data_IF_599141393583
#
_entry.id   IF_599141393583
#
_cell.length_a   1.000
_cell.length_b   1.000
_cell.length_c   1.000
_cell.angle_alpha   90.00
_cell.angle_beta   90.00
_cell.angle_gamma   90.00
#
_symmetry.space_group_name_H-M   'P 1'
#
loop_
_entity.id
_entity.type
_entity.pdbx_description
1 polymer ?
#
# COMPACT_ATOMS: atom_id res chain seq x y z
N UNK A 1 35.93 -2.99 0.26
CA UNK A 1 35.25 -2.01 -0.49
C UNK A 1 35.26 -1.06 -1.07
N UNK A 2 35.72 -0.56 -1.82
CA UNK A 2 36.69 0.67 -2.28
C UNK A 2 35.61 1.97 -2.51
N UNK A 3 36.57 2.63 -2.01
CA UNK A 3 35.64 4.51 -1.66
C UNK A 3 34.54 4.64 -3.10
N UNK A 4 35.27 4.41 -4.21
CA UNK A 4 34.00 4.36 -5.46
C UNK A 4 33.21 3.77 -5.29
N UNK A 5 33.03 2.10 -5.11
CA UNK A 5 31.86 1.24 -5.20
C UNK A 5 30.64 1.64 -4.08
N UNK A 6 31.40 2.30 -2.81
CA UNK A 6 30.37 2.91 -1.79
C UNK A 6 29.85 4.04 -2.24
N UNK A 7 30.71 4.90 -3.12
CA UNK A 7 29.75 6.13 -3.24
C UNK A 7 28.47 5.54 -4.29
N UNK A 8 28.78 5.21 -5.18
CA UNK A 8 28.21 4.40 -6.52
C UNK A 8 26.82 3.28 -5.75
N UNK A 9 26.95 3.04 -4.62
CA UNK A 9 26.02 2.00 -4.05
C UNK A 9 25.31 3.30 -2.93
N UNK A 10 25.57 4.11 -2.49
CA UNK A 10 25.16 5.02 -1.83
C UNK A 10 24.09 5.78 -2.72
N UNK A 11 24.45 6.19 -4.38
CA UNK A 11 23.81 6.75 -5.55
C UNK A 11 22.28 5.77 -5.25
N UNK A 12 22.72 4.19 -5.97
CA UNK A 12 21.47 3.57 -5.77
C UNK A 12 20.61 3.43 -4.38
N UNK A 13 21.24 3.71 -3.33
CA UNK A 13 20.60 3.25 -2.40
C UNK A 13 19.63 5.01 -2.15
N UNK A 14 20.12 6.14 -2.95
CA UNK A 14 19.09 7.39 -2.07
C UNK A 14 17.77 7.26 -3.28
N UNK A 15 18.10 6.47 -4.91
CA UNK A 15 17.36 6.89 -5.56
C UNK A 15 16.23 5.44 -4.82
N UNK A 16 16.69 3.92 -4.88
CA UNK A 16 15.93 3.30 -4.10
C UNK A 16 14.83 3.60 -3.09
N UNK A 17 15.31 4.48 -2.10
CA UNK A 17 14.37 5.14 -1.08
C UNK A 17 13.31 5.73 -1.85
N UNK A 18 13.76 6.85 -2.51
CA UNK A 18 12.47 7.26 -3.10
C UNK A 18 11.64 6.17 -3.90
N UNK A 19 12.07 5.28 -4.94
CA UNK A 19 11.61 4.22 -5.82
C UNK A 19 10.73 3.33 -4.73
N UNK A 20 10.94 2.98 -3.63
CA UNK A 20 10.42 2.02 -2.75
C UNK A 20 9.22 3.35 -2.12
N UNK A 21 9.33 4.84 -1.54
CA UNK A 21 8.51 5.60 -1.20
C UNK A 21 7.21 5.70 -2.36
N UNK A 22 7.90 5.85 -3.50
CA UNK A 22 6.54 6.01 -4.94
C UNK A 22 5.69 4.37 -4.59
N UNK A 23 6.46 3.85 -4.78
CA UNK A 23 5.57 2.20 -4.89
C UNK A 23 4.94 2.36 -3.33
N UNK A 24 5.36 2.51 -2.27
CA UNK A 24 4.48 2.22 -1.22
C UNK A 24 3.21 3.42 -0.98
N UNK A 25 3.26 4.40 -1.53
CA UNK A 25 2.14 5.52 -1.84
C UNK A 25 1.03 4.86 -2.59
N UNK A 26 1.64 4.30 -4.07
CA UNK A 26 0.98 3.87 -5.01
C UNK A 26 -0.10 2.58 -4.63
N UNK A 27 0.94 2.08 -4.39
CA UNK A 27 0.43 0.60 -3.70
C UNK A 27 -1.04 0.51 -2.88
N UNK A 28 -0.35 1.37 -1.50
CA UNK A 28 -1.27 2.04 -0.81
C UNK A 28 -2.85 2.77 -1.26
N UNK A 29 -2.40 3.27 -1.69
CA UNK A 29 -4.04 3.88 -2.53
C UNK A 29 -4.75 3.38 -2.78
N UNK A 30 -4.08 1.80 -3.68
CA UNK A 30 -4.93 1.31 -4.24
C UNK A 30 -5.58 0.43 -3.38
N UNK A 31 -4.68 0.12 -2.33
CA UNK A 31 -5.27 -0.98 -1.59
C UNK A 31 -6.31 -0.49 -0.58
N UNK A 32 -6.26 0.82 -0.55
CA UNK A 32 -7.55 2.04 0.19
C UNK A 32 -8.46 2.31 -0.42
N UNK A 33 -8.34 2.34 -2.06
CA UNK A 33 -9.60 2.24 -2.65
C UNK A 33 -10.56 1.14 -2.89
N UNK A 34 -9.84 0.08 -3.13
CA UNK A 34 -10.39 -1.18 -3.18
C UNK A 34 -11.69 -1.64 -1.88
N UNK A 35 -10.41 -1.72 -0.77
CA UNK A 35 -11.60 -1.60 0.33
C UNK A 35 -12.50 -0.69 0.87
N UNK A 36 -12.50 0.66 0.30
CA UNK A 36 -13.00 1.53 0.55
C UNK A 36 -14.53 1.38 -0.71
N UNK A 37 -14.25 0.80 -1.93
CA UNK A 37 -14.89 0.72 -2.76
C UNK A 37 -16.07 -0.81 -2.20
N UNK A 38 -15.25 -1.45 -1.92
CA UNK A 38 -16.03 -2.66 -1.28
C UNK A 38 -16.59 -2.56 0.03
N UNK A 39 -16.09 -1.46 1.25
CA UNK A 39 -17.22 -1.37 1.94
C UNK A 39 -18.07 -0.46 1.65
N UNK A 40 -18.26 0.74 0.53
CA UNK A 40 -19.11 1.26 0.09
C UNK A 40 -20.70 0.67 -0.55
N UNK A 41 -19.67 -0.96 -1.28
CA UNK A 41 -21.14 -1.28 -1.40
C UNK A 41 -21.31 -2.19 -0.52
N UNK A 42 -21.23 -2.81 0.33
CA UNK A 42 -21.23 -3.06 1.22
C UNK A 42 -22.51 -2.42 2.29
N UNK A 43 -22.05 -1.19 2.40
CA UNK A 43 -22.94 -0.34 3.32
C UNK A 43 -24.31 0.19 2.57
N UNK A 44 -24.36 0.74 1.12
CA UNK A 44 -25.31 0.85 0.76
C UNK A 44 -26.00 -0.37 0.32
N UNK A 45 -25.49 -1.60 0.26
CA UNK A 45 -26.69 -2.94 0.43
C UNK A 45 -27.03 -3.03 1.65
N UNK A 46 -26.70 -2.75 2.64
CA UNK A 46 -27.26 -2.82 4.13
C UNK A 46 -28.27 -1.64 4.22
N UNK A 47 -28.55 -0.71 3.43
CA UNK A 47 -29.70 0.50 3.24
C UNK A 47 -30.85 -0.14 3.18
N UNK A 48 -30.62 -1.51 1.94
CA UNK A 48 -31.69 -2.37 1.57
C UNK A 48 -32.31 -3.52 2.49
N UNK A 49 -31.61 -4.12 2.92
CA UNK A 49 -31.28 -5.12 4.00
C UNK A 49 -31.54 -4.70 4.66
N UNK A 50 -32.68 -5.60 6.31
CA UNK A 50 -32.13 -5.34 7.32
C UNK A 50 -30.69 -5.53 8.33
N UNK A 51 -29.57 -5.52 7.43
CA UNK A 51 -28.08 -5.69 7.99
C UNK A 51 -27.24 -5.21 9.39
N UNK A 52 -27.98 -5.41 9.99
CA UNK A 52 -26.66 -4.55 10.90
C UNK A 52 -25.53 -4.88 11.31
N UNK A 53 -24.78 -5.88 10.61
CA UNK A 53 -23.27 -5.83 10.60
C UNK A 53 -22.52 -5.34 9.29
N UNK A 54 -23.05 -4.63 8.35
CA UNK A 54 -23.12 -3.71 7.19
C UNK A 54 -21.66 -2.82 7.24
N UNK A 55 -21.92 -2.19 8.68
CA UNK A 55 -20.64 -1.28 8.86
C UNK A 55 -19.54 -1.73 9.47
N UNK A 56 -19.76 -2.70 9.90
CA UNK A 56 -18.30 -3.48 11.05
C UNK A 56 -18.13 -4.40 9.88
N UNK A 57 -18.63 -5.44 8.62
CA UNK A 57 -18.00 -5.21 7.14
C UNK A 57 -17.48 -4.70 6.92
N UNK A 58 -17.76 -3.49 6.47
CA UNK A 58 -17.18 -2.51 5.65
C UNK A 58 -15.98 -1.64 6.29
N UNK A 59 -16.30 -1.45 7.89
CA UNK A 59 -14.63 -1.32 8.38
C UNK A 59 -13.68 -1.99 7.85
N UNK A 60 -13.96 -3.57 8.43
CA UNK A 60 -13.03 -4.57 8.14
C UNK A 60 -12.71 -4.65 6.79
N UNK A 61 -13.17 -4.01 5.71
CA UNK A 61 -12.91 -4.06 4.20
C UNK A 61 -11.70 -2.90 4.32
N UNK A 62 -12.09 -1.64 4.56
CA UNK A 62 -11.51 -0.44 4.55
C UNK A 62 -10.50 -0.70 5.00
N UNK A 63 -9.75 -1.01 6.48
CA UNK A 63 -8.67 -1.85 7.38
C UNK A 63 -7.96 -2.61 6.60
N UNK A 64 -8.42 -3.87 5.86
CA UNK A 64 -7.68 -4.74 5.19
C UNK A 64 -7.48 -4.31 3.96
N UNK A 65 -7.97 -3.29 3.35
CA UNK A 65 -7.63 -2.93 1.94
C UNK A 65 -6.37 -1.99 2.50
N UNK A 66 -6.11 -1.13 3.46
CA UNK A 66 -5.32 -0.55 3.95
C UNK A 66 -3.66 -1.37 4.07
N UNK A 67 -4.08 -2.14 5.29
CA UNK A 67 -2.63 -3.33 5.79
C UNK A 67 -2.40 -3.91 4.39
N UNK A 68 -3.29 -4.29 3.58
CA UNK A 68 -3.14 -5.18 2.24
C UNK A 68 -1.95 -4.10 1.29
N UNK A 69 -2.56 -2.97 1.08
CA UNK A 69 -1.99 -2.47 0.21
C UNK A 69 -0.33 -2.22 0.53
N UNK A 70 -0.24 -1.90 1.84
CA UNK A 70 0.90 -1.36 2.38
C UNK A 70 2.18 -2.97 2.66
N UNK A 71 1.49 -3.98 2.80
CA UNK A 71 1.96 -5.54 2.48
C UNK A 71 2.73 -5.70 1.21
N UNK A 72 2.01 -5.58 0.46
CA UNK A 72 1.87 -5.43 -1.17
C UNK A 72 2.81 -4.63 -1.58
N UNK A 73 3.25 -3.36 -1.04
CA UNK A 73 4.52 -2.48 -1.53
C UNK A 73 5.50 -3.02 -0.74
N UNK A 74 5.32 -3.76 0.48
CA UNK A 74 6.79 -4.06 0.85
C UNK A 74 6.88 -5.42 0.62
N UNK A 75 6.59 -6.00 -0.27
CA UNK A 75 6.71 -7.22 -1.41
C UNK A 75 7.34 -6.97 -2.60
N UNK A 76 6.79 -5.81 -3.12
CA UNK A 76 7.12 -4.89 -4.52
C UNK A 76 8.05 -4.32 -4.56
N UNK A 77 8.96 -4.25 -3.35
CA UNK A 77 10.40 -3.32 -3.14
C UNK A 77 11.59 -4.00 -3.94
N UNK A 78 11.91 -3.30 -5.06
CA UNK A 78 13.41 -3.68 -5.92
C UNK A 78 14.30 -3.80 -5.41
N UNK A 79 14.88 -4.76 -5.15
CA UNK A 79 16.28 -5.23 -4.30
C UNK A 79 17.40 -4.43 -5.28
N UNK A 80 19.05 -4.33 -5.30
CA UNK A 80 19.76 -3.25 -5.23
C UNK A 80 19.54 -3.54 -6.92
N UNK A 81 20.21 -4.80 -7.51
CA UNK A 81 20.12 -5.05 -8.84
C UNK A 81 19.00 -4.07 -9.67
N UNK A 82 17.86 -4.49 -8.98
CA UNK A 82 16.07 -3.46 -9.76
C UNK A 82 16.67 -2.08 -9.58
N UNK A 83 17.26 -1.56 -8.54
CA UNK A 83 16.96 -0.20 -8.66
C UNK A 83 18.00 0.51 -8.98
N UNK A 84 19.26 -0.59 -9.39
CA UNK A 84 20.09 0.18 -10.47
C UNK A 84 19.63 0.02 -11.81
N UNK A 85 19.14 -0.71 -12.17
CA UNK A 85 18.10 -1.16 -13.27
C UNK A 85 17.28 0.12 -13.77
N UNK A 86 16.60 0.66 -12.40
CA UNK A 86 15.43 1.59 -13.06
C UNK A 86 16.54 2.85 -12.84
N UNK A 87 17.71 3.30 -11.36
CA UNK A 87 18.26 4.26 -11.84
C UNK A 87 18.89 4.39 -13.52
N UNK A 88 19.62 3.59 -13.97
CA UNK A 88 20.40 3.18 -15.48
C UNK A 88 19.29 3.81 -16.89
N UNK A 89 17.69 3.54 -16.15
CA UNK A 89 17.14 4.03 -17.14
C UNK A 89 16.70 5.43 -17.24
N UNK A 90 17.54 6.15 -16.64
CA UNK A 90 17.18 7.82 -16.83
C UNK A 90 18.38 8.29 -17.13
N UNK A 91 19.03 7.70 -18.33
CA UNK A 91 20.20 8.13 -18.90
C UNK A 91 21.43 7.77 -18.69
N UNK A 92 21.84 6.74 -17.96
CA UNK A 92 22.92 6.47 -17.49
C UNK A 92 23.44 5.55 -18.54
N UNK A 93 22.94 5.08 -19.64
CA UNK A 93 23.11 3.97 -20.79
C UNK A 93 24.32 2.80 -19.84
N UNK A 94 23.76 2.15 -18.95
CA UNK A 94 23.86 0.85 -18.05
C UNK A 94 25.22 0.77 -17.53
N UNK A 95 25.49 2.40 -17.56
CA UNK A 95 26.81 2.69 -16.23
C UNK A 95 26.57 1.93 -15.00
N UNK A 96 25.35 2.39 -14.44
CA UNK A 96 25.47 1.88 -13.14
C UNK A 96 25.45 0.40 -13.00
N UNK A 97 24.38 -0.36 -13.70
CA UNK A 97 23.80 -1.41 -13.66
C UNK A 97 25.40 -2.51 -13.96
N UNK A 98 26.09 -2.07 -14.77
CA UNK A 98 27.72 -2.41 -15.42
C UNK A 98 28.57 -2.54 -14.27
N UNK A 99 28.58 -1.10 -13.22
CA UNK A 99 29.71 -0.86 -12.06
C UNK A 99 29.73 -1.84 -11.17
N UNK A 100 27.74 -1.90 -10.82
CA UNK A 100 27.25 -2.86 -10.18
C UNK A 100 27.53 -4.44 -10.46
N UNK A 101 27.84 -5.07 -11.29
CA UNK A 101 28.42 -5.95 -11.92
C UNK A 101 29.91 -6.77 -11.54
N UNK A 102 30.73 -5.38 -11.88
CA UNK A 102 31.88 -5.28 -11.74
C UNK A 102 33.28 -4.80 -10.05
N UNK A 103 31.70 -5.49 -9.45
CA UNK A 103 31.88 -5.01 -7.67
C UNK A 103 33.20 -6.02 -7.59
N UNK A 104 34.17 -5.52 -6.39
CA UNK A 104 35.50 -6.39 -6.08
C UNK A 104 36.09 -6.30 -7.25
N UNK A 105 35.96 -6.03 -8.53
CA UNK A 105 36.99 -5.71 -9.54
C UNK A 105 37.79 -4.31 -9.85
N UNK A 106 39.18 -4.18 -9.62
CA UNK A 106 39.84 -2.64 -9.54
C UNK A 106 40.60 -3.03 -10.57
N UNK A 107 40.89 -3.77 -11.24
CA UNK A 107 42.21 -3.67 -12.20
C UNK A 107 41.35 -3.05 -13.83
N UNK A 108 42.24 -2.44 -14.37
CA UNK A 108 41.96 -1.90 -16.00
C UNK A 108 40.22 -1.46 -16.36
N UNK A 109 40.06 -1.93 -16.89
CA UNK A 109 37.97 -1.24 -17.37
C UNK A 109 37.45 -1.00 -16.34
N UNK A 110 37.42 -1.94 -15.48
CA UNK A 110 36.37 -2.09 -13.94
C UNK A 110 36.67 -0.21 -13.18
N UNK A 111 38.12 -0.38 -13.21
CA UNK A 111 37.96 1.15 -12.39
C UNK A 111 38.10 2.11 -13.22
N UNK A 112 38.15 2.21 -14.20
CA UNK A 112 37.87 3.18 -15.35
C UNK A 112 36.00 3.39 -15.28
N UNK A 113 34.99 2.43 -15.18
CA UNK A 113 33.60 2.06 -15.71
C UNK A 113 33.34 2.98 -14.20
N UNK A 114 33.95 2.24 -13.04
CA UNK A 114 34.06 2.95 -11.46
C UNK A 114 33.47 4.67 -12.19
N UNK A 115 34.85 5.01 -12.32
CA UNK A 115 35.48 6.66 -12.93
C UNK A 115 34.11 7.04 -13.51
N UNK A 116 34.07 6.64 -14.47
CA UNK A 116 33.07 7.41 -15.31
C UNK A 116 31.25 7.51 -14.86
N UNK A 117 31.02 6.37 -14.20
CA UNK A 117 30.12 6.48 -13.43
C UNK A 117 30.08 6.95 -12.44
N UNK A 118 30.93 7.18 -11.76
CA UNK A 118 30.78 8.58 -10.75
C UNK A 118 30.42 9.87 -11.22
N UNK A 119 31.46 10.30 -12.19
CA UNK A 119 30.89 11.47 -12.80
C UNK A 119 29.64 12.00 -13.37
N UNK A 120 29.09 10.87 -13.95
CA UNK A 120 27.44 11.10 -14.26
C UNK A 120 26.99 10.86 -13.32
N UNK A 121 27.03 10.25 -12.45
CA UNK A 121 26.32 10.46 -11.42
C UNK A 121 26.49 11.66 -10.41
N UNK A 122 27.10 12.13 -10.16
CA UNK A 122 27.47 13.28 -9.81
C UNK A 122 26.96 14.33 -10.22
N UNK A 123 26.61 14.17 -11.54
CA UNK A 123 25.65 15.78 -12.64
C UNK A 123 24.05 15.10 -12.46
N UNK A 124 23.99 13.95 -11.61
CA UNK A 124 22.26 13.23 -11.63
C UNK A 124 21.88 13.88 -10.26
N UNK A 125 20.71 15.13 -10.33
CA UNK A 125 19.63 15.46 -9.43
C UNK A 125 18.91 14.24 -9.21
N UNK A 126 19.01 13.61 -8.19
CA UNK A 126 18.49 12.65 -7.90
C UNK A 126 16.86 13.01 -7.33
N UNK A 127 16.94 13.95 -6.95
CA UNK A 127 15.62 14.52 -6.12
C UNK A 127 14.56 15.00 -7.27
N UNK A 128 15.30 15.63 -8.36
CA UNK A 128 14.38 16.02 -9.71
C UNK A 128 14.13 14.74 -10.88
N UNK A 129 15.10 13.64 -10.69
CA UNK A 129 14.99 12.36 -11.43
C UNK A 129 13.59 11.44 -11.55
N UNK A 130 13.64 11.60 -10.02
CA UNK A 130 12.65 10.42 -8.62
C UNK A 130 11.67 11.44 -8.11
N UNK A 131 10.81 12.35 -8.68
CA UNK A 131 10.08 13.26 -7.99
C UNK A 131 9.30 12.09 -7.39
N UNK A 132 8.56 12.04 -6.23
CA UNK A 132 7.79 11.31 -5.51
C UNK A 132 6.34 12.44 -6.09
N UNK A 133 5.43 11.70 -6.34
CA UNK A 133 3.92 11.68 -7.21
C UNK A 133 3.26 11.29 -6.76
N UNK A 134 1.65 11.85 -6.39
CA UNK A 134 0.91 11.33 -6.41
C UNK A 134 -0.37 11.37 -7.55
N UNK A 135 -0.67 10.16 -7.98
CA UNK A 135 -1.28 10.25 -8.72
C UNK A 135 -3.17 10.96 -8.23
N UNK A 136 -3.17 11.87 -9.07
CA UNK A 136 -4.18 12.99 -8.38
C UNK A 136 -5.69 12.49 -8.32
N UNK A 137 -5.68 11.48 -9.86
CA UNK A 137 -6.85 10.70 -10.11
C UNK A 137 -7.51 9.64 -9.47
N UNK A 138 -6.35 8.70 -8.87
CA UNK A 138 -6.19 7.54 -7.79
C UNK A 138 -6.44 8.48 -6.31
N UNK A 139 -6.13 9.62 -5.58
CA UNK A 139 -6.83 10.30 -4.77
C UNK A 139 -8.75 10.56 -5.02
N UNK A 140 -8.53 11.05 -5.93
CA UNK A 140 -10.34 11.92 -6.40
C UNK A 140 -10.81 10.42 -6.40
N UNK A 141 -10.45 8.91 -7.13
CA UNK A 141 -11.01 7.73 -6.92
C UNK A 141 -11.21 6.97 -5.03
N UNK A 142 -10.18 7.42 -4.22
CA UNK A 142 -10.47 6.81 -2.87
C UNK A 142 -11.23 7.61 -2.03
N UNK A 143 -11.43 9.11 -2.39
CA UNK A 143 -11.77 10.03 -1.87
C UNK A 143 -13.33 9.97 -2.27
N UNK A 144 -13.74 9.83 -3.55
CA UNK A 144 -15.37 9.27 -3.87
C UNK A 144 -15.89 8.25 -3.36
N UNK A 145 -14.85 7.18 -3.15
CA UNK A 145 -15.17 5.31 -2.60
C UNK A 145 -15.47 5.86 -1.09
N UNK A 146 -14.47 6.81 -0.42
CA UNK A 146 -14.84 7.11 1.14
C UNK A 146 -16.31 8.25 1.04
N UNK A 147 -16.53 8.74 0.30
CA UNK A 147 -17.74 9.84 0.06
C UNK A 147 -18.64 8.31 0.37
N UNK A 148 -19.01 7.83 -0.61
CA UNK A 148 -19.88 7.05 -0.78
C UNK A 148 -19.86 5.79 0.57
N UNK A 149 -19.22 5.53 0.91
CA UNK A 149 -19.21 4.32 2.03
C UNK A 149 -19.47 5.37 3.60
N UNK A 150 -19.23 6.23 3.53
CA UNK A 150 -20.08 7.17 4.63
C UNK A 150 -21.33 7.62 4.42
N UNK A 151 -21.68 7.98 3.21
CA UNK A 151 -23.11 7.88 2.58
C UNK A 151 -23.76 6.78 3.13
N UNK A 152 -23.71 5.65 2.95
CA UNK A 152 -24.04 4.23 3.54
C UNK A 152 -24.08 3.97 5.04
N UNK A 153 -23.08 4.81 5.59
CA UNK A 153 -23.03 3.87 6.97
C UNK A 153 -23.86 5.17 7.72
N UNK A 154 -24.26 6.71 7.50
CA UNK A 154 -24.13 7.74 8.54
C UNK A 154 -25.93 8.02 7.70
N UNK A 155 -26.60 7.24 6.97
CA UNK A 155 -27.76 7.23 6.39
C UNK A 155 -28.76 6.65 7.62
N UNK A 156 -29.08 7.24 7.88
CA UNK A 156 -30.63 6.27 9.02
C UNK A 156 -31.21 6.28 8.47
N UNK A 157 -31.57 4.35 8.02
CA UNK A 157 -32.83 3.94 7.21
C UNK A 157 -33.81 2.65 7.96
N UNK A 158 -34.97 2.85 7.75
CA UNK A 158 -35.53 1.58 8.63
C UNK A 158 -35.07 0.18 8.51
N UNK A 159 -34.57 -0.47 7.42
CA UNK A 159 -34.04 -1.01 7.60
C UNK A 159 -32.76 -0.83 8.34
N UNK A 160 -32.05 -0.26 8.86
CA UNK A 160 -31.17 -0.38 10.15
C UNK A 160 -31.36 -0.36 11.25
N UNK A 161 -32.69 0.03 11.65
CA UNK A 161 -33.82 0.55 12.80
C UNK A 161 -34.22 -1.15 12.52
N UNK A 162 -34.94 -1.51 11.58
CA UNK A 162 -35.32 -3.59 12.09
C UNK A 162 -34.10 -4.08 12.24
N UNK A 163 -32.78 -3.82 11.61
CA UNK A 163 -31.96 -4.72 11.86
C UNK A 163 -31.02 -4.45 13.36
N UNK A 164 -31.15 -3.14 14.14
CA UNK A 164 -31.14 -3.30 15.33
C UNK A 164 -31.85 -4.03 16.41
N UNK A 165 -33.06 -4.17 15.92
CA UNK A 165 -34.27 -4.77 16.62
C UNK A 165 -33.82 -5.96 16.67
N UNK A 166 -33.85 -6.68 15.42
CA UNK A 166 -33.22 -8.22 15.02
C UNK A 166 -32.15 -8.52 15.72
N UNK A 167 -31.25 -7.81 15.81
CA UNK A 167 -29.53 -8.20 16.53
C UNK A 167 -30.08 -8.05 18.10
N UNK A 168 -30.95 -7.37 18.69
CA UNK A 168 -30.87 -7.22 19.92
C UNK A 168 -31.99 -8.71 20.43
N UNK A 169 -32.85 -8.91 19.66
CA UNK A 169 -33.82 -9.95 20.06
C UNK A 169 -33.09 -11.26 19.67
N UNK A 170 -31.87 -11.43 18.91
CA UNK A 170 -31.17 -12.86 18.86
C UNK A 170 -30.55 -12.80 19.83
N UNK A 171 -29.72 -11.41 20.39
CA UNK A 171 -28.92 -11.18 21.75
C UNK A 171 -29.27 -12.06 22.35
N UNK A 172 -30.77 -11.36 22.89
CA UNK A 172 -31.67 -11.75 24.25
C UNK A 172 -31.66 -13.20 24.45
N UNK A 173 -32.55 -14.19 23.24
CA UNK A 173 -32.57 -15.27 22.92
C UNK A 173 -31.22 -15.97 23.33
N UNK A 174 -30.09 -15.61 23.05
CA UNK A 174 -29.06 -16.50 23.11
C UNK A 174 -28.70 -16.57 24.54
N UNK A 175 -28.77 -15.45 25.23
CA UNK A 175 -28.42 -14.81 27.03
C UNK A 175 -29.70 -16.19 27.66
N UNK A 176 -30.77 -15.89 26.80
CA UNK A 176 -31.60 -17.20 27.82
C UNK A 176 -31.47 -18.83 27.49
N UNK A 177 -31.21 -18.76 26.39
CA UNK A 177 -30.81 -19.97 26.20
C UNK A 177 -29.68 -20.74 27.23
N UNK A 178 -28.62 -19.66 27.10
CA UNK A 178 -27.59 -20.19 27.86
C UNK A 178 -28.11 -20.29 29.54
N UNK A 179 -28.71 -19.51 30.07
CA UNK A 179 -29.26 -19.28 31.61
C UNK A 179 -30.12 -20.62 31.48
N UNK A 180 -30.87 -20.99 30.39
CA UNK A 180 -31.81 -22.69 30.81
C UNK A 180 -30.71 -23.33 30.62
N UNK A 181 -29.51 -23.74 29.64
CA UNK A 181 -28.79 -24.78 29.71
C UNK A 181 -27.61 -24.85 31.01
N UNK A 182 -27.34 -23.66 32.00
CA UNK A 182 -26.75 -23.29 32.76
C UNK A 182 -27.85 -24.05 34.01
N UNK A 183 -29.00 -23.74 34.17
CA UNK A 183 -30.33 -24.16 35.27
C UNK A 183 -30.46 -26.07 35.15
N UNK A 184 -30.26 -25.86 33.64
CA UNK A 184 -30.47 -27.84 33.26
C UNK A 184 -29.32 -28.44 33.59
N UNK A 185 -27.95 -27.95 33.82
CA UNK A 185 -26.36 -28.35 34.39
C UNK A 185 -26.14 -28.64 35.87
N UNK A 186 -27.56 -27.34 36.86
CA UNK A 186 -27.59 -27.97 37.94
C UNK A 186 -28.50 -29.15 38.70
#
# INVERSE_FOLDING_TARGET
MEDKERQILGYIKKAGKRIKVQILIDKTLLGIFVGALLGAVLTLLSLFTPFYEGIFLGIFFLTSGLVGGLVIALFTFPNIKKQALILDSKGLNERVTTSLELMGQEEGYARLQKEDTIEELKKLNIKKTFPIKVNKKMIAYVLTALILFSLGAFLPTSAKSQGKELWNLKKEQKELTKKIEEEKRR
#
